data_IF_508946762467
#
_entry.id   IF_508946762467
#
_cell.length_a   1.000
_cell.length_b   1.000
_cell.length_c   1.000
_cell.angle_alpha   90.00
_cell.angle_beta   90.00
_cell.angle_gamma   90.00
#
_symmetry.space_group_name_H-M   'P 1'
#
loop_
_entity.id
_entity.type
_entity.pdbx_description
1 polymer ?
#
# COMPACT_ATOMS: atom_id res chain seq x y z
N UNK A 1 -2.45 16.37 -44.86
CA UNK A 1 -4.06 16.65 -45.06
C UNK A 1 -4.55 16.38 -43.31
N UNK A 2 -3.84 15.27 -43.02
CA UNK A 2 -4.91 14.54 -41.88
C UNK A 2 -4.65 14.96 -40.67
N UNK A 3 -3.40 15.73 -40.05
CA UNK A 3 -2.96 16.36 -38.81
C UNK A 3 -3.67 17.70 -38.23
N UNK A 4 -4.09 18.36 -39.36
CA UNK A 4 -4.86 19.45 -38.40
C UNK A 4 -6.53 19.33 -37.74
N UNK A 5 -6.48 18.30 -37.85
CA UNK A 5 -8.45 17.90 -37.54
C UNK A 5 -7.94 17.26 -35.63
N UNK A 6 -7.17 16.22 -35.19
CA UNK A 6 -6.76 15.81 -34.23
C UNK A 6 -6.47 16.79 -33.13
N UNK A 7 -5.60 17.60 -33.28
CA UNK A 7 -5.34 19.21 -32.37
C UNK A 7 -6.10 20.00 -32.23
N UNK A 8 -7.70 20.20 -32.79
CA UNK A 8 -8.53 20.64 -32.61
C UNK A 8 -9.32 20.01 -31.58
N UNK A 9 -9.72 18.75 -31.58
CA UNK A 9 -10.44 18.14 -30.55
C UNK A 9 -9.92 18.12 -29.29
N UNK A 10 -8.62 17.97 -28.79
CA UNK A 10 -7.74 17.86 -27.72
C UNK A 10 -7.97 19.00 -27.04
N UNK A 11 -7.70 20.40 -27.71
CA UNK A 11 -8.21 21.35 -27.35
C UNK A 11 -8.74 22.33 -26.68
N UNK A 12 -10.33 21.52 -27.31
CA UNK A 12 -11.68 22.40 -27.04
C UNK A 12 -12.18 20.93 -25.68
N UNK A 13 -11.88 20.19 -25.45
CA UNK A 13 -12.14 19.49 -24.27
C UNK A 13 -11.14 20.13 -22.88
N UNK A 14 -10.04 20.46 -23.18
CA UNK A 14 -9.23 21.30 -22.43
C UNK A 14 -10.54 22.89 -21.94
N UNK A 15 -10.68 23.23 -22.65
CA UNK A 15 -11.13 24.52 -22.46
C UNK A 15 -12.57 24.25 -21.47
N UNK A 16 -13.20 23.15 -21.69
CA UNK A 16 -14.95 23.16 -21.75
C UNK A 16 -15.04 22.62 -19.79
N UNK A 17 -13.49 21.87 -19.22
CA UNK A 17 -13.66 21.70 -18.08
C UNK A 17 -13.03 22.11 -17.12
N UNK A 18 -12.90 24.08 -17.64
CA UNK A 18 -11.76 24.90 -17.23
C UNK A 18 -12.62 25.80 -15.85
N UNK A 19 -14.17 25.39 -16.34
CA UNK A 19 -15.26 26.60 -15.99
C UNK A 19 -15.83 26.47 -14.45
N UNK A 20 -15.78 25.08 -13.80
CA UNK A 20 -16.45 25.40 -12.47
C UNK A 20 -15.61 24.91 -11.69
N UNK A 21 -14.11 24.64 -11.02
CA UNK A 21 -13.44 24.26 -9.75
C UNK A 21 -12.57 25.54 -9.46
N UNK A 22 -12.86 26.23 -8.72
CA UNK A 22 -11.56 27.02 -7.57
C UNK A 22 -10.62 25.97 -7.45
N UNK A 23 -9.49 25.48 -7.30
CA UNK A 23 -9.07 24.87 -6.65
C UNK A 23 -8.13 25.93 -5.85
N UNK A 24 -7.81 25.04 -3.94
CA UNK A 24 -7.09 25.79 -3.65
C UNK A 24 -5.67 25.58 -3.85
N UNK A 25 -4.01 26.21 -3.95
CA UNK A 25 -3.04 26.03 -4.23
C UNK A 25 -2.06 24.65 -3.61
N UNK A 26 -1.95 24.33 -3.70
CA UNK A 26 -1.13 22.88 -3.50
C UNK A 26 0.07 23.37 -2.65
N UNK A 27 -0.27 23.30 -1.27
CA UNK A 27 0.86 23.29 0.28
C UNK A 27 1.96 22.24 -0.15
N UNK A 28 3.13 23.34 -0.15
CA UNK A 28 4.11 22.22 -0.04
C UNK A 28 4.03 20.98 1.02
N UNK A 29 3.62 20.04 1.23
CA UNK A 29 3.58 18.91 1.77
C UNK A 29 3.18 17.51 1.45
N UNK A 30 3.54 17.04 1.07
CA UNK A 30 2.93 15.82 0.39
C UNK A 30 2.33 15.14 1.58
N UNK A 31 1.19 13.96 1.26
CA UNK A 31 0.61 13.60 1.88
C UNK A 31 1.10 12.73 3.05
N UNK A 32 1.55 12.49 3.91
CA UNK A 32 2.42 12.03 5.44
C UNK A 32 1.27 11.12 4.73
N UNK A 33 0.94 9.70 4.08
CA UNK A 33 0.35 8.68 4.66
C UNK A 33 0.49 8.39 6.23
N UNK A 34 -1.24 9.05 7.02
CA UNK A 34 -1.30 8.76 8.55
C UNK A 34 -1.74 6.58 8.59
N UNK A 35 -0.43 6.07 8.28
CA UNK A 35 -0.67 4.54 8.79
C UNK A 35 -2.39 4.88 9.44
N UNK A 36 -3.24 3.83 8.46
CA UNK A 36 -4.69 3.53 8.78
C UNK A 36 -4.50 3.04 10.29
N UNK A 37 -5.10 3.24 11.41
CA UNK A 37 -5.79 2.98 12.60
C UNK A 37 -5.20 1.37 12.66
N UNK A 38 -4.36 0.94 12.88
CA UNK A 38 -4.95 -1.11 13.37
C UNK A 38 -5.35 -0.91 14.16
N UNK A 39 -6.60 -1.72 13.99
CA UNK A 39 -7.70 -2.04 14.49
C UNK A 39 -7.08 -2.74 15.96
N UNK A 40 -6.96 -2.22 16.89
CA UNK A 40 -6.61 -2.88 17.97
C UNK A 40 -7.40 -4.40 18.28
N UNK A 41 -8.09 -4.78 17.85
CA UNK A 41 -8.97 -6.18 17.35
C UNK A 41 -8.08 -7.74 17.05
N UNK A 42 -7.71 -8.10 18.09
CA UNK A 42 -7.05 -8.96 17.74
C UNK A 42 -8.55 -10.05 17.71
N UNK A 43 -8.86 -11.35 16.52
CA UNK A 43 -10.17 -11.39 16.40
C UNK A 43 -9.70 -13.14 16.99
N UNK A 44 -11.25 -13.32 18.32
CA UNK A 44 -11.08 -14.57 18.63
C UNK A 44 -12.19 -15.86 18.04
N UNK A 45 -11.38 -16.89 17.26
CA UNK A 45 -12.30 -18.18 16.75
C UNK A 45 -13.49 -18.46 17.68
N UNK A 46 -14.78 -18.33 16.84
CA UNK A 46 -15.90 -18.86 17.81
C UNK A 46 -15.79 -20.07 18.39
N UNK A 47 -16.38 -19.32 19.62
CA UNK A 47 -16.88 -20.49 21.04
C UNK A 47 -18.49 -20.04 20.70
N UNK A 48 -19.56 -21.00 20.62
CA UNK A 48 -20.63 -21.10 20.92
C UNK A 48 -20.94 -19.64 21.83
N UNK A 49 -21.83 -18.50 20.91
CA UNK A 49 -22.92 -18.02 21.98
C UNK A 49 -22.60 -16.94 23.53
N UNK A 50 -22.45 -15.82 22.60
CA UNK A 50 -22.81 -14.73 23.58
C UNK A 50 -21.74 -14.34 23.99
N UNK A 51 -21.27 -13.09 23.46
CA UNK A 51 -20.75 -11.45 23.50
C UNK A 51 -20.85 -10.57 25.03
N UNK A 52 -22.47 -10.77 24.68
CA UNK A 52 -22.75 -10.60 26.54
C UNK A 52 -22.56 -11.21 27.58
N UNK A 53 -22.31 -12.37 27.57
CA UNK A 53 -22.25 -13.61 28.71
C UNK A 53 -20.61 -13.33 28.33
N UNK A 54 -19.65 -12.74 27.96
CA UNK A 54 -18.27 -12.95 28.01
C UNK A 54 -17.98 -11.48 28.58
N UNK A 55 -18.57 -10.43 28.42
CA UNK A 55 -18.47 -9.37 29.34
C UNK A 55 -18.87 -9.63 30.91
N UNK A 56 -19.97 -10.36 31.21
CA UNK A 56 -20.40 -10.60 32.20
C UNK A 56 -19.70 -11.33 32.89
N UNK A 57 -19.27 -12.52 32.26
CA UNK A 57 -18.03 -13.25 32.96
C UNK A 57 -16.89 -12.61 33.15
N UNK A 58 -16.14 -11.58 32.30
CA UNK A 58 -15.33 -10.66 32.89
C UNK A 58 -15.08 -9.82 33.62
N UNK A 59 -16.42 -9.19 34.23
CA UNK A 59 -16.54 -8.54 34.99
C UNK A 59 -16.90 -9.48 36.50
N UNK A 60 -17.50 -10.24 35.92
CA UNK A 60 -17.47 -11.46 37.64
C UNK A 60 -16.37 -12.04 38.10
N UNK A 61 -15.25 -11.72 37.39
CA UNK A 61 -13.81 -12.44 37.32
C UNK A 61 -13.21 -11.18 38.64
N UNK A 62 -13.63 -9.89 37.99
CA UNK A 62 -13.06 -8.76 37.83
C UNK A 62 -13.42 -8.77 39.53
N UNK A 63 -15.03 -8.67 39.53
CA UNK A 63 -15.44 -8.70 41.11
C UNK A 63 -15.14 -9.60 42.00
N UNK A 64 -14.86 -11.21 41.44
CA UNK A 64 -14.37 -12.30 42.30
C UNK A 64 -12.76 -11.96 42.89
N UNK A 65 -12.16 -11.57 41.93
CA UNK A 65 -10.74 -11.13 42.57
C UNK A 65 -10.83 -9.78 43.54
N UNK A 66 -11.82 -9.07 43.36
CA UNK A 66 -12.13 -7.86 44.68
C UNK A 66 -12.73 -8.39 46.03
N UNK A 67 -13.57 -9.04 45.77
CA UNK A 67 -14.08 -9.82 46.81
C UNK A 67 -13.28 -11.19 47.37
N UNK A 68 -11.86 -11.84 46.70
CA UNK A 68 -11.15 -11.95 47.10
C UNK A 68 -9.91 -11.52 47.79
N UNK A 69 -9.68 -10.36 47.62
CA UNK A 69 -8.69 -9.38 48.51
C UNK A 69 -9.34 -8.79 49.18
N UNK A 70 -10.86 -8.82 49.54
CA UNK A 70 -11.30 -8.12 50.55
C UNK A 70 -11.81 -9.09 51.71
N UNK A 71 -11.63 -11.17 51.73
CA UNK A 71 -12.26 -11.61 52.33
C UNK A 71 -11.25 -12.60 53.24
N UNK A 72 -10.08 -12.22 52.60
CA UNK A 72 -8.60 -13.02 52.93
C UNK A 72 -9.31 -14.26 52.36
N UNK A 73 -9.92 -14.96 52.02
CA UNK A 73 -10.10 -16.47 51.53
C UNK A 73 -9.35 -16.41 50.09
N UNK A 74 -8.09 -17.58 50.10
CA UNK A 74 -7.32 -18.32 49.26
C UNK A 74 -8.15 -18.19 47.50
N UNK A 75 -7.51 -17.18 46.61
CA UNK A 75 -8.27 -17.55 45.44
C UNK A 75 -7.70 -18.74 44.89
N UNK A 76 -8.98 -19.62 44.39
CA UNK A 76 -8.43 -20.58 43.48
C UNK A 76 -7.21 -20.62 42.47
N UNK A 77 -5.87 -21.26 43.08
CA UNK A 77 -4.99 -20.98 41.63
C UNK A 77 -5.38 -22.22 40.85
N UNK A 78 -5.04 -22.10 39.71
CA UNK A 78 -5.07 -23.39 38.84
C UNK A 78 -3.46 -23.28 38.43
N UNK A 79 -3.37 -24.75 38.13
CA UNK A 79 -1.81 -25.08 37.51
C UNK A 79 -1.70 -25.78 36.81
N UNK A 80 -0.99 -25.99 36.10
CA UNK A 80 -0.44 -26.54 34.49
C UNK A 80 -1.20 -28.08 34.77
N UNK A 81 -1.08 -28.96 35.55
CA UNK A 81 -1.95 -30.18 36.01
C UNK A 81 -3.53 -30.04 35.87
N UNK A 82 -4.34 -28.98 36.48
CA UNK A 82 -5.60 -28.78 36.29
C UNK A 82 -5.53 -28.58 34.53
N UNK A 83 -4.75 -27.75 34.16
CA UNK A 83 -5.18 -27.63 32.44
C UNK A 83 -4.50 -28.82 31.88
N UNK A 84 -3.75 -29.40 32.00
CA UNK A 84 -3.22 -30.87 31.20
C UNK A 84 -4.96 -31.79 31.19
N UNK A 85 -5.47 -31.88 32.38
CA UNK A 85 -6.18 -32.11 32.70
C UNK A 85 -7.95 -31.84 32.39
N UNK A 86 -7.97 -30.75 31.53
CA UNK A 86 -9.26 -29.98 31.06
C UNK A 86 -8.78 -29.36 30.19
N UNK A 87 -8.58 -29.98 28.65
CA UNK A 87 -8.76 -29.11 27.72
C UNK A 87 -9.70 -28.15 27.63
N UNK A 88 -10.89 -28.16 27.81
CA UNK A 88 -11.95 -26.60 27.62
C UNK A 88 -11.50 -25.57 28.58
N UNK A 89 -10.66 -25.73 29.16
CA UNK A 89 -9.97 -24.90 30.24
C UNK A 89 -8.67 -23.91 29.63
N UNK A 90 -8.32 -24.71 29.02
CA UNK A 90 -7.00 -24.78 28.36
C UNK A 90 -7.13 -24.19 27.22
N UNK A 91 -8.23 -24.37 26.47
CA UNK A 91 -8.62 -23.63 25.64
C UNK A 91 -9.56 -22.29 25.49
N UNK A 92 -9.81 -22.43 27.13
CA UNK A 92 -10.37 -20.76 27.24
C UNK A 92 -9.63 -20.18 27.87
N UNK A 93 -8.70 -20.21 28.29
CA UNK A 93 -7.28 -19.52 28.94
C UNK A 93 -6.55 -18.92 27.78
N UNK A 94 -6.26 -20.03 26.52
CA UNK A 94 -5.38 -19.67 25.46
C UNK A 94 -6.49 -18.19 24.23
N UNK A 95 -7.84 -18.75 24.17
CA UNK A 95 -8.68 -17.40 24.22
C UNK A 95 -8.66 -16.25 24.43
N UNK A 96 -8.51 -16.42 25.88
CA UNK A 96 -8.99 -15.39 26.90
C UNK A 96 -7.17 -14.98 26.87
N UNK A 97 -6.09 -15.42 26.82
CA UNK A 97 -5.01 -14.61 26.46
C UNK A 97 -4.90 -14.05 25.22
N UNK A 98 -4.99 -14.80 23.87
CA UNK A 98 -5.20 -14.05 22.93
C UNK A 98 -5.56 -12.89 22.76
N UNK A 99 -7.06 -12.38 22.92
CA UNK A 99 -7.91 -11.19 23.38
C UNK A 99 -7.42 -9.98 24.16
N UNK A 100 -6.21 -10.58 25.24
CA UNK A 100 -5.49 -9.61 25.92
C UNK A 100 -4.17 -9.97 25.41
N UNK A 101 -3.75 -10.14 24.50
CA UNK A 101 -2.23 -10.15 23.75
C UNK A 101 -1.31 -10.38 25.21
N UNK A 102 -1.52 -11.37 25.91
CA UNK A 102 -1.16 -12.05 27.11
C UNK A 102 -0.06 -13.22 26.32
N UNK A 103 0.98 -12.51 25.52
CA UNK A 103 2.33 -13.74 25.20
C UNK A 103 2.67 -14.64 25.73
N UNK A 104 2.98 -14.09 27.51
CA UNK A 104 3.68 -15.03 28.29
C UNK A 104 3.12 -15.95 28.38
N UNK A 105 1.72 -15.69 28.75
CA UNK A 105 0.76 -16.97 29.21
C UNK A 105 0.49 -17.73 27.79
N UNK A 106 0.32 -17.27 26.85
CA UNK A 106 0.30 -18.34 25.15
C UNK A 106 1.35 -19.21 25.53
N UNK A 107 2.74 -18.55 25.38
CA UNK A 107 4.23 -19.10 25.67
C UNK A 107 4.27 -20.16 26.15
N UNK A 108 3.72 -19.81 27.57
CA UNK A 108 3.49 -21.35 28.72
C UNK A 108 3.07 -22.27 28.47
N UNK A 109 1.64 -21.96 27.82
CA UNK A 109 0.12 -22.86 27.53
C UNK A 109 0.59 -23.91 26.39
N UNK A 110 1.56 -23.26 25.21
CA UNK A 110 1.88 -23.83 24.20
C UNK A 110 2.89 -24.50 24.23
N UNK A 111 3.76 -24.66 25.53
CA UNK A 111 4.70 -25.64 25.97
C UNK A 111 4.05 -26.81 26.26
N UNK A 112 3.17 -26.85 26.46
CA UNK A 112 2.47 -28.54 26.95
C UNK A 112 1.36 -28.51 26.50
N UNK A 113 0.63 -27.67 25.44
CA UNK A 113 -1.20 -27.67 25.11
C UNK A 113 -1.06 -29.31 24.31
N UNK A 114 -0.04 -29.69 23.32
CA UNK A 114 0.40 -30.63 22.64
C UNK A 114 0.09 -31.88 23.45
N UNK A 115 0.71 -32.04 24.50
CA UNK A 115 0.52 -32.96 25.67
C UNK A 115 -1.49 -33.49 26.55
N UNK A 116 -1.67 -32.34 26.04
CA UNK A 116 -3.23 -31.91 26.68
C UNK A 116 -3.92 -33.20 25.81
N UNK A 117 -4.49 -34.20 26.61
CA UNK A 117 -5.78 -35.14 25.60
C UNK A 117 -6.85 -34.19 24.87
N UNK A 118 -6.74 -34.73 23.67
CA UNK A 118 -8.04 -33.89 22.85
C UNK A 118 -7.68 -32.50 22.97
N UNK A 119 -6.62 -31.73 22.68
CA UNK A 119 -6.45 -30.86 22.30
C UNK A 119 -7.01 -30.48 20.96
N UNK A 120 -6.90 -29.15 21.00
CA UNK A 120 -7.33 -28.81 19.38
C UNK A 120 -6.20 -28.46 18.43
N UNK A 121 -6.16 -29.31 17.18
CA UNK A 121 -4.53 -29.04 16.65
C UNK A 121 -5.09 -27.49 15.79
N UNK A 122 -6.24 -26.82 15.43
CA UNK A 122 -6.58 -25.84 14.65
C UNK A 122 -6.33 -24.40 16.03
N UNK A 123 -6.56 -24.57 17.18
CA UNK A 123 -6.44 -23.54 18.02
C UNK A 123 -4.82 -23.85 18.26
N UNK A 124 -3.81 -24.78 18.19
CA UNK A 124 -2.57 -25.53 18.09
C UNK A 124 -2.02 -24.06 17.31
N UNK A 125 -2.31 -24.03 16.32
CA UNK A 125 -1.96 -24.01 15.00
C UNK A 125 -2.39 -21.86 14.83
N UNK A 126 -3.34 -21.90 14.86
CA UNK A 126 -3.95 -20.06 15.10
C UNK A 126 -3.26 -20.02 16.21
N UNK A 127 -3.07 -20.08 17.31
CA UNK A 127 -1.97 -19.54 18.39
C UNK A 127 -0.39 -19.57 17.89
N UNK A 128 0.08 -20.41 17.65
CA UNK A 128 1.12 -20.51 17.06
C UNK A 128 1.91 -19.76 15.86
N UNK A 129 0.59 -18.99 14.83
CA UNK A 129 0.74 -18.25 14.22
C UNK A 129 0.51 -16.80 14.79
N UNK A 130 -0.38 -16.70 15.80
CA UNK A 130 -0.26 -15.13 16.47
C UNK A 130 1.35 -15.10 17.32
N UNK A 131 1.50 -15.84 17.85
CA UNK A 131 3.15 -16.00 18.48
C UNK A 131 4.00 -15.46 17.28
N UNK A 132 4.06 -15.96 16.22
CA UNK A 132 4.96 -15.76 15.26
C UNK A 132 4.77 -13.99 15.00
N UNK A 133 3.74 -13.71 14.46
CA UNK A 133 3.24 -12.45 14.03
C UNK A 133 3.86 -11.35 15.41
N UNK A 134 3.60 -12.09 16.21
CA UNK A 134 4.43 -11.11 17.55
C UNK A 134 5.69 -10.77 17.50
N UNK A 135 6.39 -11.74 17.44
CA UNK A 135 7.66 -12.00 17.03
C UNK A 135 8.23 -11.30 15.46
N UNK A 136 7.50 -10.82 14.99
CA UNK A 136 7.65 -10.04 13.95
C UNK A 136 8.04 -11.11 12.26
N UNK A 137 8.03 -12.67 12.58
CA UNK A 137 7.83 -13.26 11.84
C UNK A 137 6.61 -13.41 10.67
N UNK A 138 6.09 -12.29 10.39
CA UNK A 138 5.17 -12.29 9.72
C UNK A 138 4.89 -13.48 8.14
N UNK A 139 5.90 -13.66 7.34
CA UNK A 139 5.86 -14.32 6.29
C UNK A 139 5.40 -15.62 6.87
N UNK A 140 6.22 -16.57 8.12
CA UNK A 140 6.05 -17.81 8.62
C UNK A 140 4.44 -18.03 9.28
N UNK A 141 3.91 -16.67 9.95
CA UNK A 141 2.42 -16.24 10.45
C UNK A 141 1.16 -16.63 9.25
N UNK A 142 1.66 -16.01 8.16
CA UNK A 142 0.75 -16.18 6.75
C UNK A 142 1.17 -17.06 6.75
N UNK A 143 1.72 -18.16 6.33
CA UNK A 143 1.52 -19.20 5.65
C UNK A 143 1.16 -20.18 6.84
N UNK A 144 0.87 -20.24 8.12
CA UNK A 144 0.03 -20.59 8.91
C UNK A 144 -1.00 -20.69 9.06
N UNK A 145 -1.58 -19.55 8.66
CA UNK A 145 -3.16 -19.16 9.17
C UNK A 145 -3.73 -19.04 7.77
N UNK A 146 -2.84 -19.19 6.01
CA UNK A 146 -3.10 -20.11 5.13
C UNK A 146 -3.38 -21.19 4.85
N UNK A 147 -2.66 -22.50 5.97
CA UNK A 147 -2.61 -23.24 6.06
C UNK A 147 -4.43 -23.73 6.94
N UNK A 148 -4.58 -22.86 7.66
CA UNK A 148 -5.75 -23.55 8.86
C UNK A 148 -7.13 -23.07 7.57
N UNK A 149 -7.14 -21.62 7.06
CA UNK A 149 -8.28 -21.12 6.43
C UNK A 149 -8.14 -22.23 5.04
N UNK A 150 -7.76 -23.08 4.11
CA UNK A 150 -7.13 -24.03 3.31
C UNK A 150 -8.14 -25.01 3.91
N UNK A 151 -7.96 -26.14 4.82
CA UNK A 151 -8.61 -26.57 5.20
C UNK A 151 -9.75 -26.37 6.35
N UNK A 152 -9.73 -25.63 7.11
CA UNK A 152 -11.66 -25.17 6.87
C UNK A 152 -11.90 -23.56 6.70
N UNK A 153 -12.11 -23.61 5.15
CA UNK A 153 -12.95 -22.77 4.86
C UNK A 153 -13.73 -21.47 5.41
N UNK A 154 -14.37 -22.23 6.47
CA UNK A 154 -15.80 -21.72 7.22
C UNK A 154 -15.33 -20.92 8.64
N UNK A 155 -13.50 -21.09 8.72
CA UNK A 155 -13.00 -19.73 9.42
C UNK A 155 -13.23 -18.34 9.30
N UNK A 156 -14.47 -17.70 9.21
CA UNK A 156 -14.20 -16.37 8.63
C UNK A 156 -13.14 -15.32 9.41
N UNK A 157 -13.10 -15.94 10.95
CA UNK A 157 -12.57 -14.85 11.60
C UNK A 157 -10.42 -14.97 11.23
N UNK A 158 -10.41 -16.48 10.96
CA UNK A 158 -9.24 -16.75 11.00
C UNK A 158 -8.63 -16.20 9.81
N UNK A 159 -9.35 -15.56 8.32
CA UNK A 159 -9.33 -15.63 7.24
C UNK A 159 -9.11 -14.05 7.43
N UNK A 160 -10.30 -13.13 8.67
CA UNK A 160 -9.95 -11.71 8.80
C UNK A 160 -8.62 -11.37 8.96
N UNK A 161 -8.72 -11.94 9.92
CA UNK A 161 -6.66 -12.16 10.67
C UNK A 161 -5.74 -11.93 9.48
N UNK A 162 -6.12 -13.82 8.83
CA UNK A 162 -5.35 -13.42 7.60
C UNK A 162 -5.13 -12.51 6.70
N UNK A 163 -6.12 -11.38 6.59
CA UNK A 163 -6.27 -10.63 5.27
C UNK A 163 -5.74 -9.28 5.83
N UNK A 164 -5.57 -9.10 7.50
CA UNK A 164 -5.03 -8.58 8.15
C UNK A 164 -3.55 -8.64 8.74
N UNK A 165 -2.75 -9.06 8.40
CA UNK A 165 -1.31 -9.57 8.16
C UNK A 165 -0.97 -9.96 7.04
N UNK A 166 -1.75 -9.88 5.57
CA UNK A 166 -1.61 -9.44 4.23
C UNK A 166 -1.50 -7.89 4.28
N UNK A 167 -2.33 -7.19 4.99
CA UNK A 167 -2.40 -5.70 4.61
C UNK A 167 -1.27 -5.25 5.65
N UNK A 168 -0.90 -5.69 6.69
CA UNK A 168 0.65 -5.11 7.33
C UNK A 168 1.94 -5.52 6.25
N UNK A 169 1.58 -6.88 5.54
CA UNK A 169 2.84 -7.32 4.98
C UNK A 169 3.03 -6.41 3.32
N UNK A 170 2.37 -5.59 3.42
CA UNK A 170 2.00 -4.99 2.08
C UNK A 170 1.52 -5.82 0.83
N UNK A 171 0.91 -6.86 0.74
CA UNK A 171 0.38 -7.97 0.25
C UNK A 171 -0.86 -7.51 -0.23
N UNK A 172 -1.05 -6.47 -0.90
CA UNK A 172 -2.90 -6.10 -0.98
C UNK A 172 -3.72 -6.17 -1.44
N UNK A 173 -2.83 -6.63 -2.67
CA UNK A 173 -4.06 -7.62 -3.84
C UNK A 173 -4.50 -8.73 -3.33
N UNK A 174 -3.66 -9.35 -2.59
CA UNK A 174 -4.21 -10.96 -1.43
C UNK A 174 -5.19 -10.11 -0.49
N UNK A 175 -4.51 -9.45 0.29
CA UNK A 175 -5.26 -8.88 1.66
C UNK A 175 -6.90 -8.38 0.88
N UNK A 176 -6.79 -7.82 -0.14
CA UNK A 176 -8.49 -7.43 -0.70
C UNK A 176 -9.34 -8.61 -0.40
N UNK A 177 -8.66 -9.67 -1.52
CA UNK A 177 -9.21 -10.85 -2.29
C UNK A 177 -9.95 -11.58 -0.62
N UNK A 178 -8.70 -11.67 0.02
CA UNK A 178 -9.73 -12.33 1.37
C UNK A 178 -10.46 -11.45 2.36
N UNK A 179 -10.90 -9.77 2.43
CA UNK A 179 -11.06 -9.18 2.71
C UNK A 179 -12.99 -9.37 2.31
N UNK A 180 -12.51 -9.69 0.48
CA UNK A 180 -14.06 -9.54 -0.26
C UNK A 180 -14.77 -11.01 0.50
N UNK A 181 -13.84 -11.64 0.43
CA UNK A 181 -14.46 -12.86 1.14
C UNK A 181 -15.63 -12.95 2.33
N UNK A 182 -14.20 -12.26 3.06
CA UNK A 182 -14.99 -12.22 4.58
C UNK A 182 -16.33 -11.02 4.38
N UNK A 183 -16.41 -10.45 3.70
CA UNK A 183 -17.75 -9.24 3.38
C UNK A 183 -18.70 -10.02 2.76
N UNK A 184 -18.75 -11.09 2.14
CA UNK A 184 -19.79 -12.09 1.75
C UNK A 184 -19.68 -13.18 2.75
N UNK A 185 -19.25 -13.37 3.63
CA UNK A 185 -19.51 -14.27 4.62
C UNK A 185 -20.56 -14.06 5.70
N UNK A 186 -21.54 -14.71 6.20
CA UNK A 186 -22.09 -14.14 7.57
C UNK A 186 -21.59 -14.23 8.72
N UNK A 187 -21.04 -12.88 9.17
CA UNK A 187 -20.39 -12.60 10.12
C UNK A 187 -20.72 -11.69 10.75
N UNK A 188 -20.41 -11.10 11.99
CA UNK A 188 -20.94 -10.23 12.91
C UNK A 188 -20.51 -8.53 12.33
N UNK A 189 -21.67 -7.77 12.41
CA UNK A 189 -21.59 -6.28 11.57
C UNK A 189 -20.29 -5.21 11.73
N UNK A 190 -19.36 -5.45 12.81
CA UNK A 190 -18.19 -5.29 13.23
C UNK A 190 -17.18 -5.60 12.86
N UNK A 191 -17.01 -6.59 12.23
CA UNK A 191 -16.20 -7.73 12.08
C UNK A 191 -16.04 -7.59 9.91
N UNK A 192 -17.09 -7.48 9.77
CA UNK A 192 -17.47 -6.96 8.30
C UNK A 192 -17.16 -5.47 7.99
N UNK A 193 -17.78 -4.56 8.67
CA UNK A 193 -17.13 -3.23 8.97
C UNK A 193 -15.67 -3.03 8.87
N UNK A 194 -15.00 -3.86 9.87
CA UNK A 194 -13.61 -3.95 9.35
C UNK A 194 -12.92 -3.93 8.46
N UNK A 195 -13.50 -5.13 7.69
CA UNK A 195 -13.30 -5.59 6.37
C UNK A 195 -13.37 -4.91 5.41
N UNK A 196 -14.46 -4.01 5.27
CA UNK A 196 -15.03 -2.56 4.52
C UNK A 196 -13.80 -1.44 4.79
N UNK A 197 -13.47 -1.14 6.02
CA UNK A 197 -12.60 -0.32 6.29
C UNK A 197 -11.23 -0.77 5.65
N UNK A 198 -10.38 -1.67 6.02
CA UNK A 198 -9.49 -2.43 5.57
C UNK A 198 -9.54 -2.21 3.37
N UNK A 199 -10.75 -2.86 3.03
CA UNK A 199 -11.00 -2.56 1.48
C UNK A 199 -10.68 -1.12 1.39
N UNK A 200 -11.07 -0.32 1.37
CA UNK A 200 -11.02 1.35 1.61
C UNK A 200 -9.83 1.60 1.60
N UNK A 201 -9.08 1.28 2.78
CA UNK A 201 -7.53 1.46 3.00
C UNK A 201 -6.78 1.17 1.80
N UNK A 202 -6.98 -0.20 1.60
CA UNK A 202 -6.50 -0.82 0.23
C UNK A 202 -6.36 0.25 -0.94
N UNK A 203 -8.07 0.87 -1.35
CA UNK A 203 -7.93 1.78 -3.06
C UNK A 203 -7.12 2.94 -2.12
N UNK A 204 -7.21 3.33 -1.18
CA UNK A 204 -6.32 4.64 -0.59
C UNK A 204 -4.90 4.51 -0.83
N UNK A 205 -4.45 3.45 -0.52
CA UNK A 205 -3.03 3.12 -0.70
C UNK A 205 -2.10 3.04 -1.97
N UNK A 206 -3.19 2.89 -2.84
CA UNK A 206 -2.85 3.02 -4.50
C UNK A 206 -3.19 3.67 -5.24
N UNK A 207 -3.86 5.17 -5.12
CA UNK A 207 -4.18 6.00 -6.35
C UNK A 207 -3.77 6.18 -7.67
N UNK A 208 -4.24 6.31 -8.37
CA UNK A 208 -4.32 7.42 -9.54
C UNK A 208 -3.77 8.64 -9.40
N UNK A 209 -2.13 8.70 -9.54
CA UNK A 209 -1.69 9.87 -9.37
C UNK A 209 -1.56 10.75 -10.94
N UNK A 210 -2.52 11.74 -10.85
CA UNK A 210 -2.33 12.72 -11.95
C UNK A 210 -1.97 14.06 -11.55
N UNK A 211 -0.85 14.53 -12.72
CA UNK A 211 -0.77 15.81 -12.53
C UNK A 211 -0.75 16.03 -13.53
N UNK A 212 -0.88 17.87 -13.73
CA UNK A 212 -1.27 18.32 -14.88
C UNK A 212 -0.66 19.70 -14.71
N UNK A 213 0.86 20.17 -15.49
CA UNK A 213 0.97 21.69 -15.71
C UNK A 213 0.81 22.63 -16.97
N UNK A 214 0.70 23.58 -16.27
CA UNK A 214 1.02 24.84 -17.96
C UNK A 214 1.66 25.80 -17.16
N UNK A 215 2.19 26.48 -18.05
CA UNK A 215 3.20 27.84 -17.68
C UNK A 215 3.23 28.71 -19.25
N UNK A 216 3.79 29.66 -18.95
CA UNK A 216 4.40 30.51 -20.07
C UNK A 216 6.23 30.72 -19.68
N UNK A 217 6.54 30.59 -20.93
CA UNK A 217 8.00 30.63 -20.76
C UNK A 217 8.67 31.77 -21.88
N UNK A 218 9.70 32.14 -21.86
CA UNK A 218 10.48 32.63 -22.39
C UNK A 218 12.06 32.27 -22.64
N UNK A 219 12.20 31.93 -24.04
CA UNK A 219 13.76 31.52 -24.45
C UNK A 219 14.51 32.38 -25.04
N UNK A 220 16.01 32.70 -24.70
CA UNK A 220 16.44 33.30 -25.62
C UNK A 220 17.47 32.85 -26.76
N UNK A 221 17.10 31.55 -26.91
CA UNK A 221 17.41 30.74 -27.64
C UNK A 221 16.38 29.20 -28.06
N UNK A 222 15.26 29.83 -28.74
CA UNK A 222 14.29 28.33 -28.80
C UNK A 222 14.62 27.58 -29.63
N UNK A 223 15.74 27.89 -30.53
CA UNK A 223 16.07 26.97 -31.77
C UNK A 223 17.08 26.04 -31.38
N UNK A 224 17.98 26.01 -30.33
CA UNK A 224 18.95 25.22 -29.36
C UNK A 224 20.47 25.83 -30.28
N UNK A 225 20.20 26.70 -31.05
CA UNK A 225 21.33 27.21 -32.06
C UNK A 225 22.34 27.39 -31.13
N UNK A 226 23.51 26.99 -31.90
CA UNK A 226 25.01 27.77 -31.37
C UNK A 226 25.19 29.17 -31.41
N UNK A 227 26.05 30.12 -30.87
CA UNK A 227 25.91 31.27 -30.87
C UNK A 227 27.06 31.54 -31.81
N UNK A 228 27.30 30.57 -32.49
CA UNK A 228 28.91 31.50 -33.58
C UNK A 228 28.63 31.08 -34.77
N UNK A 229 29.00 32.51 -35.13
CA UNK A 229 28.45 32.82 -36.76
C UNK A 229 28.90 31.66 -37.89
N UNK A 230 29.64 31.34 -37.37
CA UNK A 230 30.43 30.13 -38.11
C UNK A 230 30.46 28.57 -38.04
N UNK A 231 30.64 27.90 -39.10
CA UNK A 231 30.75 26.50 -38.71
C UNK A 231 32.49 26.46 -39.56
N UNK A 232 32.89 25.45 -38.91
CA UNK A 232 34.34 24.83 -39.56
C UNK A 232 33.99 23.13 -40.20
N UNK A 233 34.35 23.56 -41.78
CA UNK A 233 34.31 22.43 -42.61
C UNK A 233 35.71 21.79 -42.47
N UNK A 234 36.02 20.34 -42.27
CA UNK A 234 37.40 20.20 -42.93
C UNK A 234 37.46 20.09 -44.12
N UNK A 235 38.51 20.74 -44.81
CA UNK A 235 38.37 21.51 -46.11
C UNK A 235 39.80 19.90 -46.46
N UNK A 236 40.85 19.79 -45.76
CA UNK A 236 42.02 18.93 -45.99
C UNK A 236 43.54 18.71 -44.99
N UNK A 237 43.53 17.66 -45.36
CA UNK A 237 44.51 16.80 -44.63
C UNK A 237 45.68 16.98 -45.15
N UNK A 238 46.93 17.30 -44.20
CA UNK A 238 47.95 17.70 -44.83
C UNK A 238 48.90 17.02 -43.31
N UNK A 239 50.14 16.47 -43.24
CA UNK A 239 51.00 15.85 -42.50
C UNK A 239 49.92 15.71 -41.37
N UNK A 240 48.69 15.02 -41.47
CA UNK A 240 47.82 14.70 -39.72
C UNK A 240 47.13 15.64 -39.60
N UNK A 241 47.34 16.68 -39.76
CA UNK A 241 46.34 18.01 -39.89
C UNK A 241 45.39 18.43 -40.49
N UNK A 242 44.38 18.58 -39.93
CA UNK A 242 43.56 18.92 -40.17
C UNK A 242 42.80 20.56 -40.38
N UNK A 243 42.90 21.07 -41.54
CA UNK A 243 42.76 22.15 -42.36
C UNK A 243 41.10 22.52 -42.16
N UNK A 244 40.60 23.82 -41.54
CA UNK A 244 39.29 23.55 -41.68
C UNK A 244 38.89 25.12 -42.34
N UNK A 245 38.08 24.85 -43.36
CA UNK A 245 37.31 26.10 -43.74
C UNK A 245 36.26 26.74 -42.96
N UNK A 246 36.16 28.22 -42.47
CA UNK A 246 35.26 28.83 -41.92
C UNK A 246 33.82 29.08 -42.81
N UNK A 247 32.67 28.35 -42.91
CA UNK A 247 31.46 29.05 -43.69
C UNK A 247 30.56 29.85 -42.70
N UNK A 248 30.25 31.19 -43.15
CA UNK A 248 29.44 31.81 -42.71
C UNK A 248 27.86 30.89 -42.38
N UNK A 249 27.66 30.90 -41.30
CA UNK A 249 26.01 30.96 -41.17
C UNK A 249 25.21 31.70 -41.29
N UNK A 250 23.82 31.09 -41.83
CA UNK A 250 22.36 31.66 -42.51
C UNK A 250 21.93 32.10 -40.75
N UNK A 251 21.42 33.98 -41.00
CA UNK A 251 20.85 34.56 -40.16
C UNK A 251 19.33 33.81 -39.08
N UNK A 252 19.00 32.75 -39.84
CA UNK A 252 17.95 31.88 -39.55
C UNK A 252 18.01 30.86 -38.65
N UNK A 253 19.64 30.73 -38.82
CA UNK A 253 20.08 29.62 -38.12
C UNK A 253 21.22 29.66 -36.94
N UNK A 254 21.01 31.46 -36.48
CA UNK A 254 21.20 31.97 -35.50
C UNK A 254 20.13 31.80 -34.41
N UNK A 255 21.06 31.46 -32.70
CA UNK A 255 19.94 31.51 -31.91
C UNK A 255 18.53 32.47 -32.24
N UNK A 256 17.70 32.30 -31.81
CA UNK A 256 16.54 33.15 -31.93
C UNK A 256 15.55 33.53 -30.07
N UNK A 257 15.37 34.47 -29.29
CA UNK A 257 14.09 34.97 -29.03
C UNK A 257 12.98 34.19 -28.94
N UNK A 258 11.54 33.65 -27.89
CA UNK A 258 11.31 33.56 -28.56
C UNK A 258 10.06 33.53 -26.61
N UNK A 259 8.64 33.94 -26.94
CA UNK A 259 7.78 33.06 -25.96
C UNK A 259 7.05 31.84 -26.12
N UNK A 260 6.75 31.24 -25.30
CA UNK A 260 6.20 29.93 -25.51
C UNK A 260 5.21 29.44 -24.08
N UNK A 261 4.35 28.86 -24.73
CA UNK A 261 3.70 27.69 -23.85
C UNK A 261 3.79 26.26 -23.46
N UNK A 262 4.48 26.57 -21.99
CA UNK A 262 4.98 24.76 -21.98
C UNK A 262 3.94 23.80 -21.13
N UNK A 263 3.25 22.82 -21.43
CA UNK A 263 2.31 22.08 -21.08
C UNK A 263 2.58 20.54 -20.75
N UNK A 264 2.11 19.83 -19.77
CA UNK A 264 2.37 18.56 -19.56
C UNK A 264 1.57 17.76 -18.74
N UNK A 265 1.50 16.57 -18.99
CA UNK A 265 0.58 15.33 -17.81
C UNK A 265 1.38 14.46 -17.35
N UNK A 266 1.23 14.72 -16.45
CA UNK A 266 2.08 12.73 -15.91
C UNK A 266 1.32 12.18 -15.05
N UNK A 267 1.09 11.04 -15.17
CA UNK A 267 0.02 9.72 -14.53
C UNK A 267 1.20 8.86 -14.32
N UNK A 268 0.90 8.92 -12.84
CA UNK A 268 1.46 7.39 -12.02
C UNK A 268 0.76 6.55 -11.49
N UNK A 269 1.12 5.33 -11.57
CA UNK A 269 0.44 3.99 -10.82
C UNK A 269 1.59 3.12 -10.36
N UNK A 270 0.96 2.83 -8.82
CA UNK A 270 1.95 1.80 -8.50
C UNK A 270 0.58 0.68 -8.19
N UNK A 271 1.05 -0.73 -8.41
CA UNK A 271 -0.18 -1.65 -8.38
C UNK A 271 0.22 -3.15 -7.80
N UNK A 272 -0.07 -3.55 -6.58
CA UNK A 272 0.49 -4.72 -6.01
C UNK A 272 -0.23 -6.07 -7.12
N UNK A 273 0.85 -6.46 -7.62
CA UNK A 273 -0.06 -8.01 -8.82
C UNK A 273 0.25 -9.17 -7.76
N UNK A 274 1.29 -9.60 -6.98
CA UNK A 274 0.75 -10.67 -5.92
C UNK A 274 1.62 -10.82 -5.04
N UNK A 275 1.06 -10.65 -3.80
CA UNK A 275 2.17 -10.89 -2.32
C UNK A 275 2.65 -9.64 -2.41
N UNK A 276 3.76 -9.63 -2.39
CA UNK A 276 5.01 -8.53 -2.08
C UNK A 276 5.54 -7.97 -3.41
N UNK A 277 5.10 -8.25 -4.87
CA UNK A 277 5.62 -8.15 -5.61
C UNK A 277 4.53 -6.70 -6.41
N UNK A 278 5.20 -5.57 -6.47
CA UNK A 278 4.76 -4.51 -6.86
C UNK A 278 4.94 -4.10 -8.30
N UNK A 279 4.17 -3.54 -9.04
CA UNK A 279 4.55 -2.93 -10.59
C UNK A 279 4.52 -0.73 -10.46
N UNK A 280 5.17 -0.22 -10.82
CA UNK A 280 5.11 1.14 -11.22
C UNK A 280 5.07 1.41 -12.06
N UNK A 281 3.79 2.40 -12.58
CA UNK A 281 3.92 2.77 -14.17
C UNK A 281 4.03 4.38 -14.09
N UNK A 282 4.68 5.21 -14.94
CA UNK A 282 4.92 6.80 -14.83
C UNK A 282 4.84 7.16 -16.49
N UNK A 283 3.65 7.50 -16.83
CA UNK A 283 3.78 8.22 -18.21
C UNK A 283 3.63 9.73 -18.11
N UNK A 284 4.46 10.29 -18.45
CA UNK A 284 4.84 11.79 -18.66
C UNK A 284 4.67 12.24 -20.16
N UNK A 285 3.55 13.02 -20.64
CA UNK A 285 3.42 13.56 -21.84
C UNK A 285 3.67 14.93 -21.44
N UNK A 286 4.49 15.86 -22.43
CA UNK A 286 4.60 17.32 -22.36
C UNK A 286 5.20 18.31 -23.83
N UNK A 287 5.33 19.34 -23.71
CA UNK A 287 6.11 19.96 -23.84
C UNK A 287 5.89 21.56 -24.43
N UNK A 288 7.28 21.96 -25.23
CA UNK A 288 6.39 23.44 -25.59
C UNK A 288 5.98 23.96 -26.88
N UNK A 289 5.07 24.73 -27.18
CA UNK A 289 4.72 25.54 -28.23
C UNK A 289 5.07 27.18 -28.67
N UNK A 290 5.59 27.50 -29.26
CA UNK A 290 6.36 28.45 -29.71
C UNK A 290 5.13 29.00 -31.02
N UNK A 291 4.40 30.02 -30.24
CA UNK A 291 3.51 30.18 -31.83
C UNK A 291 4.18 31.04 -32.83
N UNK A 292 5.07 31.89 -32.69
CA UNK A 292 6.19 32.41 -33.76
C UNK A 292 6.85 31.60 -33.95
N UNK A 293 7.42 30.62 -33.65
CA UNK A 293 8.37 29.25 -33.61
C UNK A 293 8.16 28.10 -34.31
N UNK A 294 6.86 27.89 -35.09
CA UNK A 294 6.06 26.12 -34.89
C UNK A 294 7.21 25.60 -35.08
N UNK A 295 7.86 25.43 -36.04
CA UNK A 295 9.40 24.28 -36.28
C UNK A 295 9.90 23.86 -34.83
N UNK A 296 10.34 24.86 -34.19
CA UNK A 296 10.74 24.85 -32.72
C UNK A 296 10.05 24.02 -31.69
N UNK A 297 8.43 23.70 -32.15
CA UNK A 297 7.85 22.69 -30.85
C UNK A 297 8.67 22.11 -30.39
N UNK A 298 8.45 21.59 -29.05
CA UNK A 298 9.02 20.53 -28.51
C UNK A 298 7.57 19.70 -28.21
N UNK A 299 7.91 18.67 -28.25
CA UNK A 299 7.05 17.68 -27.63
C UNK A 299 7.92 16.01 -26.94
N UNK A 300 8.05 15.86 -25.86
CA UNK A 300 8.49 14.40 -25.32
C UNK A 300 7.52 13.80 -24.49
N UNK A 301 7.81 12.54 -24.81
CA UNK A 301 6.83 11.63 -24.27
C UNK A 301 7.49 10.79 -23.54
N UNK A 302 7.90 10.23 -22.21
CA UNK A 302 8.62 9.43 -21.65
C UNK A 302 7.41 8.34 -21.12
N UNK A 303 7.71 7.32 -21.32
CA UNK A 303 7.12 6.08 -20.50
C UNK A 303 8.21 5.10 -19.51
N UNK A 304 7.92 5.08 -18.22
CA UNK A 304 9.06 3.84 -17.53
C UNK A 304 7.77 3.60 -16.75
N UNK A 305 8.57 1.85 -16.15
CA UNK A 305 7.93 0.90 -15.61
C UNK A 305 9.19 0.20 -14.76
N UNK A 306 8.83 0.06 -13.35
CA UNK A 306 9.63 0.01 -11.94
C UNK A 306 8.63 -1.54 -11.90
N UNK A 307 9.71 -2.00 -11.21
CA UNK A 307 9.39 -3.46 -9.83
C UNK A 307 10.00 -3.07 -9.10
N UNK A 308 9.12 -3.49 -8.11
CA UNK A 308 9.23 -2.92 -6.31
C UNK A 308 9.18 -4.40 -5.85
N UNK A 309 10.19 -5.31 -5.04
CA UNK A 309 9.36 -5.70 -3.51
C UNK A 309 9.48 -4.94 -2.74
N UNK A 310 8.00 -5.32 -2.17
CA UNK A 310 7.96 -4.64 -0.70
C UNK A 310 7.55 -5.35 0.40
N UNK A 311 8.06 -5.27 1.96
CA UNK A 311 7.30 -6.25 2.82
C UNK A 311 7.34 -5.22 4.12
N UNK A 312 6.80 -5.93 5.31
CA UNK A 312 6.62 -4.62 6.31
C UNK A 312 8.26 -4.15 6.84
N UNK A 313 9.40 -4.82 6.67
CA UNK A 313 11.04 -4.95 6.90
C UNK A 313 11.84 -4.26 5.85
N UNK A 314 11.03 -4.16 4.90
CA UNK A 314 11.42 -3.56 3.72
C UNK A 314 10.68 -3.04 3.04
N UNK A 315 10.74 -1.38 3.59
CA UNK A 315 10.36 -0.37 3.08
C UNK A 315 11.49 0.63 1.86
#
# INVERSE_FOLDING_TARGET
MCQKKICKVFFYLFVALWSQTAFPAPSAGGPVLKAAPVPDAIFVPDLPDNASDRREQLDLNADLRKKGAVSGEAVPELNDDDLKNNPEMANYILNTAMIREDWVTLEHIMGFYRDIPGYDPVMYEFVGGALLRARGKHGRAIKIYRDIVRKQPDLSYVRLDLAGMLFENRAYRDAAKEFERVRREDIEPEAAEQAENYLQAISEANPWQVKAYTGWQYSNNVNNATSNDYFLWPFLVIDDETYYYKLPREAESMPHGGHGYSYGVQVQKDTNVKGNHNLSFDLEAGGVHYPHWQVDNEFNLSLDAGYKYQTLNNT
#
